data_IF_578607123880
#
_entry.id   IF_578607123880
#
_cell.length_a   1.000
_cell.length_b   1.000
_cell.length_c   1.000
_cell.angle_alpha   90.00
_cell.angle_beta   90.00
_cell.angle_gamma   90.00
#
_symmetry.space_group_name_H-M   'P 1'
#
loop_
_entity.id
_entity.type
_entity.pdbx_description
1 polymer ?
#
# COMPACT_ATOMS: atom_id res chain seq x y z
N UNK A 1 7.02 31.47 6.34
CA UNK A 1 7.97 30.76 6.21
C UNK A 1 6.94 29.00 5.89
N UNK A 2 7.30 28.77 4.98
CA UNK A 2 7.18 27.74 4.70
C UNK A 2 7.77 26.50 5.62
N UNK A 3 6.54 25.47 5.73
CA UNK A 3 7.09 24.11 7.55
C UNK A 3 7.80 23.43 6.40
N UNK A 4 8.79 23.10 6.74
CA UNK A 4 9.82 22.19 6.29
C UNK A 4 9.40 21.12 7.40
N UNK A 5 9.15 20.10 6.89
CA UNK A 5 9.06 18.57 7.13
C UNK A 5 10.41 17.43 6.99
N UNK A 6 10.82 17.17 8.00
CA UNK A 6 12.23 15.99 7.79
C UNK A 6 11.34 14.85 7.26
N UNK A 7 12.04 14.37 6.48
CA UNK A 7 12.10 12.95 6.11
C UNK A 7 11.47 11.96 6.88
N UNK A 8 12.26 12.20 8.22
CA UNK A 8 11.75 10.92 9.44
C UNK A 8 10.69 11.41 10.11
N UNK A 9 10.11 12.98 9.88
CA UNK A 9 8.58 13.01 10.44
C UNK A 9 7.36 12.27 9.52
N UNK A 10 7.61 12.31 8.28
CA UNK A 10 7.08 11.96 7.14
C UNK A 10 7.20 10.23 7.28
N UNK A 11 8.06 9.88 7.22
CA UNK A 11 8.17 8.42 7.54
C UNK A 11 7.05 7.95 9.16
N UNK A 12 7.08 8.65 9.86
CA UNK A 12 6.57 8.54 11.08
C UNK A 12 4.79 8.78 11.01
N UNK A 13 4.26 10.25 10.43
CA UNK A 13 2.93 10.49 10.00
C UNK A 13 2.86 9.08 9.10
N UNK A 14 3.48 8.90 8.03
CA UNK A 14 3.00 7.18 7.42
C UNK A 14 2.94 6.18 7.83
N UNK A 15 3.57 5.59 8.95
CA UNK A 15 3.83 4.86 9.77
C UNK A 15 2.55 4.55 10.35
N UNK A 16 2.11 6.00 11.46
CA UNK A 16 0.73 6.06 12.22
C UNK A 16 -0.21 5.40 11.13
N UNK A 17 -0.43 6.20 10.31
CA UNK A 17 -1.56 5.48 8.96
C UNK A 17 -1.45 4.14 8.61
N UNK A 18 -0.54 3.35 8.45
CA UNK A 18 0.27 2.56 8.00
C UNK A 18 -0.70 1.14 9.69
N UNK A 19 -0.56 1.73 10.89
CA UNK A 19 -1.20 1.40 11.82
C UNK A 19 -2.48 0.89 11.90
N UNK A 20 -3.35 1.72 11.47
CA UNK A 20 -4.54 1.67 11.02
C UNK A 20 -5.03 3.21 11.80
N UNK A 21 -4.01 4.09 12.28
CA UNK A 21 -4.76 5.59 12.65
C UNK A 21 -5.20 5.96 11.49
N UNK A 22 -6.70 6.85 11.43
CA UNK A 22 -7.04 7.24 10.27
C UNK A 22 -6.19 8.94 10.29
N UNK A 23 -6.23 8.71 8.73
CA UNK A 23 -5.72 10.55 7.96
C UNK A 23 -5.81 11.92 8.60
N UNK A 24 -7.36 11.09 9.22
CA UNK A 24 -7.61 12.68 9.71
C UNK A 24 -7.34 13.13 11.41
N UNK A 25 -7.17 11.77 12.50
CA UNK A 25 -6.58 11.96 13.50
C UNK A 25 -5.38 12.34 13.28
N UNK A 26 -4.41 11.75 12.62
CA UNK A 26 -2.62 12.02 12.41
C UNK A 26 -2.43 13.18 11.98
N UNK A 27 -3.33 13.74 11.30
CA UNK A 27 -3.53 15.04 10.09
C UNK A 27 -3.61 16.11 11.58
N UNK A 28 -4.46 16.05 12.57
CA UNK A 28 -4.79 16.62 13.65
C UNK A 28 -3.63 16.63 14.83
N UNK A 29 -3.07 15.69 14.84
CA UNK A 29 -2.13 15.08 15.91
C UNK A 29 -0.69 15.84 16.02
N UNK A 30 -0.24 16.13 14.19
CA UNK A 30 0.87 16.07 13.69
C UNK A 30 0.56 17.92 13.57
N UNK A 31 -0.44 18.25 13.50
CA UNK A 31 -0.56 19.58 12.81
C UNK A 31 -0.50 19.75 11.36
N UNK A 32 -0.50 18.60 10.43
CA UNK A 32 -0.06 18.31 8.57
C UNK A 32 -1.24 18.75 8.11
N UNK A 33 -1.24 19.60 7.06
CA UNK A 33 -2.13 19.36 5.83
C UNK A 33 -2.84 17.94 5.58
N UNK A 34 -3.89 17.51 5.89
CA UNK A 34 -4.46 16.22 5.15
C UNK A 34 -4.26 16.00 3.99
N UNK A 35 -3.83 17.05 2.96
CA UNK A 35 -3.31 16.62 1.37
C UNK A 35 -1.91 16.33 1.47
N UNK A 36 -1.21 16.81 2.51
CA UNK A 36 0.35 16.50 2.48
C UNK A 36 -0.01 15.09 3.09
N UNK A 37 -0.70 14.87 3.98
CA UNK A 37 -0.25 13.56 4.62
C UNK A 37 -0.83 12.40 3.35
N UNK A 38 -1.86 12.75 2.41
CA UNK A 38 -2.35 12.01 1.55
C UNK A 38 -1.46 11.98 0.65
N UNK A 39 -0.45 12.67 0.33
CA UNK A 39 0.46 13.02 -0.67
C UNK A 39 1.17 11.96 -0.05
N UNK A 40 1.90 11.96 1.25
CA UNK A 40 3.28 11.22 1.71
C UNK A 40 2.69 9.55 2.08
N UNK A 41 1.30 9.20 1.88
CA UNK A 41 0.75 7.59 1.53
C UNK A 41 0.74 7.11 0.73
N UNK A 42 0.18 8.13 -0.17
CA UNK A 42 0.29 7.47 -1.33
C UNK A 42 1.99 7.21 -1.87
N UNK A 43 2.75 8.19 -2.14
CA UNK A 43 4.02 8.23 -2.50
C UNK A 43 5.34 7.02 -1.89
N UNK A 44 4.61 6.68 -0.03
CA UNK A 44 5.31 5.87 0.55
C UNK A 44 4.84 3.94 -0.09
N UNK A 45 3.24 4.20 -0.74
CA UNK A 45 2.74 2.91 -1.44
C UNK A 45 3.54 2.42 -2.59
N UNK A 46 3.74 3.46 -3.25
CA UNK A 46 4.57 3.72 -4.69
C UNK A 46 5.68 2.94 -4.31
N UNK A 47 6.35 3.66 -3.39
CA UNK A 47 8.04 3.16 -3.01
C UNK A 47 7.92 1.79 -2.47
N UNK A 48 7.18 1.32 -1.80
CA UNK A 48 7.14 -0.12 -1.02
C UNK A 48 6.76 -1.19 -2.44
N UNK A 49 6.59 -0.49 -3.84
CA UNK A 49 6.34 -1.58 -4.93
C UNK A 49 7.38 -1.46 -5.74
N UNK A 50 8.87 -0.73 -5.25
CA UNK A 50 9.93 -0.15 -6.23
C UNK A 50 9.45 0.84 -6.87
N UNK A 51 8.44 1.64 -6.94
CA UNK A 51 8.02 2.60 -7.88
C UNK A 51 8.68 4.33 -7.11
N UNK A 52 9.48 4.91 -8.26
CA UNK A 52 9.49 6.21 -8.00
C UNK A 52 8.52 7.30 -7.89
N UNK A 53 8.21 7.48 -6.77
CA UNK A 53 6.61 8.90 -7.13
C UNK A 53 7.33 9.82 -8.09
N UNK A 54 5.97 10.28 -8.84
CA UNK A 54 6.18 11.26 -9.94
C UNK A 54 5.46 12.35 -9.38
N UNK A 55 5.52 13.70 -10.25
CA UNK A 55 4.84 14.60 -9.91
C UNK A 55 3.90 14.65 -11.24
N UNK A 56 4.69 14.06 -12.40
CA UNK A 56 3.27 13.85 -13.60
C UNK A 56 2.00 13.04 -13.21
N UNK A 57 0.72 13.75 -13.73
CA UNK A 57 -0.32 13.10 -13.70
C UNK A 57 -0.54 12.11 -14.24
N UNK A 58 -0.36 11.58 -15.71
CA UNK A 58 -0.31 10.34 -16.46
C UNK A 58 0.73 9.55 -16.01
N UNK A 59 1.85 9.70 -15.41
CA UNK A 59 2.61 8.77 -14.73
C UNK A 59 2.17 7.90 -13.35
N UNK A 60 1.48 9.09 -12.54
CA UNK A 60 0.73 8.68 -11.19
C UNK A 60 -0.16 7.97 -12.12
N UNK A 61 -1.17 8.16 -12.68
CA UNK A 61 -2.45 7.44 -12.84
C UNK A 61 -2.10 6.37 -13.46
N UNK A 62 -0.87 6.05 -14.42
CA UNK A 62 -0.50 4.85 -14.92
C UNK A 62 0.21 3.87 -13.95
N UNK A 63 1.37 4.50 -12.50
CA UNK A 63 1.29 3.59 -11.41
C UNK A 63 0.11 3.37 -10.47
N UNK A 64 -0.98 3.94 -10.36
CA UNK A 64 -2.29 3.30 -9.66
C UNK A 64 -2.56 2.38 -10.08
N UNK A 65 -2.71 2.61 -11.38
CA UNK A 65 -3.59 1.29 -12.27
C UNK A 65 -2.75 0.02 -11.90
N UNK A 66 -1.51 -0.18 -12.42
CA UNK A 66 -0.29 -0.79 -11.79
C UNK A 66 -0.42 -1.46 -10.60
N UNK A 67 -0.30 -0.47 -9.29
CA UNK A 67 -1.28 -1.02 -7.99
C UNK A 67 -1.91 -1.52 -8.11
N UNK A 68 -3.71 -0.90 -8.55
CA UNK A 68 -4.80 -1.94 -8.75
C UNK A 68 -4.45 -3.63 -9.44
N UNK A 69 -3.65 -3.40 -10.82
CA UNK A 69 -3.82 -4.85 -11.18
C UNK A 69 -2.80 -5.83 -10.16
N UNK A 70 -1.64 -5.55 -9.57
CA UNK A 70 -0.96 -6.11 -9.31
C UNK A 70 -1.55 -6.48 -7.74
N UNK A 71 -2.56 -5.69 -7.04
CA UNK A 71 -3.76 -6.74 -5.71
C UNK A 71 -4.43 -7.68 -6.19
N UNK A 72 -5.02 -7.23 -7.59
CA UNK A 72 -5.98 -8.14 -8.32
C UNK A 72 -5.13 -9.73 -8.33
N UNK A 73 -4.07 -9.41 -9.40
CA UNK A 73 -3.44 -10.36 -9.41
C UNK A 73 -2.64 -11.52 -8.33
N UNK A 74 -2.28 -11.00 -7.00
CA UNK A 74 -2.19 -11.02 -6.07
C UNK A 74 -3.44 -12.20 -5.86
N UNK A 75 -4.67 -11.57 -5.14
CA UNK A 75 -5.59 -11.81 -4.87
C UNK A 75 -6.04 -13.12 -5.76
N UNK A 76 -6.20 -13.11 -6.52
CA UNK A 76 -6.08 -14.61 -7.80
C UNK A 76 -4.96 -15.39 -7.70
N UNK A 77 -3.60 -15.28 -7.11
CA UNK A 77 -2.86 -16.15 -6.90
C UNK A 77 -3.00 -17.19 -5.87
N UNK A 78 -3.30 -15.91 -4.94
CA UNK A 78 -3.96 -16.77 -3.48
C UNK A 78 -4.98 -17.53 -3.46
N UNK A 79 -5.83 -17.51 -4.33
CA UNK A 79 -7.18 -18.68 -4.38
C UNK A 79 -6.57 -19.37 -5.55
N UNK A 80 -5.44 -19.18 -6.11
CA UNK A 80 -5.07 -20.73 -6.97
C UNK A 80 -4.26 -21.48 -6.05
N UNK A 81 -3.57 -20.66 -5.49
CA UNK A 81 -2.52 -21.95 -4.36
C UNK A 81 -3.36 -22.57 -3.34
N UNK A 82 -4.34 -21.45 -2.79
CA UNK A 82 -5.38 -22.57 -2.00
C UNK A 82 -6.44 -23.93 -2.90
N UNK A 83 -6.71 -23.55 -3.89
CA UNK A 83 -7.07 -24.60 -4.66
C UNK A 83 -6.19 -26.14 -4.90
N UNK A 84 -5.01 -25.15 -5.39
CA UNK A 84 -3.83 -25.90 -5.49
C UNK A 84 -3.57 -26.91 -4.22
N UNK A 85 -3.29 -26.53 -3.01
CA UNK A 85 -3.22 -27.01 -1.53
C UNK A 85 -4.27 -27.49 -1.27
N UNK A 86 -5.90 -27.61 -1.35
CA UNK A 86 -6.74 -28.30 -1.19
C UNK A 86 -6.85 -29.60 -2.15
N UNK A 87 -6.75 -29.62 -3.43
CA UNK A 87 -6.47 -30.93 -3.99
C UNK A 87 -5.13 -31.32 -4.24
N UNK A 88 -4.16 -30.99 -3.75
CA UNK A 88 -2.75 -31.88 -2.81
C UNK A 88 -3.35 -32.54 -1.83
N UNK A 89 -4.42 -32.67 -0.84
CA UNK A 89 -4.09 -32.69 0.15
C UNK A 89 -5.56 -33.89 -0.76
N UNK A 90 -6.25 -33.53 -0.74
CA UNK A 90 -6.99 -34.67 -1.74
C UNK A 90 -6.97 -36.04 -2.26
N UNK A 91 -5.17 -35.56 -2.90
CA UNK A 91 -4.47 -36.79 -3.36
C UNK A 91 -3.42 -37.78 -2.22
N UNK A 92 -3.46 -37.04 -1.12
CA UNK A 92 -2.51 -37.71 -0.21
C UNK A 92 -3.78 -38.89 0.85
N UNK A 93 -5.00 -38.61 1.14
CA UNK A 93 -5.84 -39.31 1.45
C UNK A 93 -6.61 -40.27 0.42
N UNK A 94 -5.75 -41.58 0.02
CA UNK A 94 -6.12 -42.45 -0.33
C UNK A 94 -6.28 -43.79 0.75
N UNK A 95 -7.81 -43.87 1.12
CA UNK A 95 -8.12 -44.87 1.98
C UNK A 95 -7.48 -46.49 1.89
N UNK A 96 -7.35 -47.14 2.64
CA UNK A 96 -6.72 -48.61 3.30
C UNK A 96 -8.08 -49.28 2.07
#
# INVERSE_FOLDING_TARGET
>A
MPRIFTEESKKDAVALVESGISQKQVSADLGVSKTALQTWVRDARYQSHGMTPSSDADERKEMSQALKRIRELEMENEVLRKAAAYLSQSHIRSPK
#
